data_IF_367029372316
#
_entry.id   IF_367029372316
#
_cell.length_a   1.000
_cell.length_b   1.000
_cell.length_c   1.000
_cell.angle_alpha   90.00
_cell.angle_beta   90.00
_cell.angle_gamma   90.00
#
_symmetry.space_group_name_H-M   'P 1'
#
loop_
_entity.id
_entity.type
_entity.pdbx_description
1 polymer ?
#
# COMPACT_ATOMS: atom_id res chain seq x y z
N UNK A 1 13.40 3.03 -7.13
CA UNK A 1 12.19 3.21 -7.70
C UNK A 1 11.21 2.36 -7.79
N UNK A 2 9.93 2.04 -7.19
CA UNK A 2 9.06 1.14 -7.19
C UNK A 2 8.41 1.74 -8.79
N UNK A 3 8.85 0.86 -9.54
CA UNK A 3 8.36 0.82 -10.98
C UNK A 3 6.71 1.44 -11.47
N UNK A 4 6.02 1.05 -10.87
CA UNK A 4 4.37 1.66 -10.72
C UNK A 4 4.24 2.65 -10.33
N UNK A 5 4.78 3.18 -8.85
CA UNK A 5 4.41 3.97 -8.26
C UNK A 5 4.94 5.22 -8.35
N UNK A 6 6.22 5.39 -8.57
CA UNK A 6 7.28 6.88 -8.55
C UNK A 6 7.95 6.75 -7.30
N UNK A 7 7.54 6.38 -6.36
CA UNK A 7 8.29 6.69 -5.28
C UNK A 7 9.51 5.89 -5.28
N UNK A 8 10.13 6.51 -4.23
CA UNK A 8 11.64 5.94 -3.80
C UNK A 8 10.69 4.57 -2.72
N UNK A 9 11.67 3.42 -2.85
CA UNK A 9 11.68 2.11 -1.83
C UNK A 9 11.83 2.59 -0.78
N UNK A 10 12.74 3.54 -0.15
CA UNK A 10 12.86 4.45 1.34
C UNK A 10 11.79 4.63 1.93
N UNK A 11 10.95 5.69 0.92
CA UNK A 11 9.79 6.51 1.38
C UNK A 11 8.57 5.42 1.57
N UNK A 12 8.30 4.22 0.38
CA UNK A 12 7.46 3.56 0.27
C UNK A 12 7.35 2.43 1.90
N UNK A 13 8.63 2.36 2.23
CA UNK A 13 8.85 1.12 3.76
C UNK A 13 8.58 2.34 5.26
N UNK A 14 9.08 3.62 4.76
CA UNK A 14 8.32 4.42 5.95
C UNK A 14 6.62 4.50 6.12
N UNK A 15 5.59 4.54 4.79
CA UNK A 15 4.80 4.86 4.66
C UNK A 15 4.09 3.25 5.24
N UNK A 16 4.84 1.96 4.81
CA UNK A 16 4.20 0.90 5.30
C UNK A 16 4.49 0.98 6.94
N UNK A 17 5.47 1.26 7.38
CA UNK A 17 5.77 1.49 8.88
C UNK A 17 4.77 2.43 9.40
N UNK A 18 4.44 3.32 9.22
CA UNK A 18 3.36 4.49 9.59
C UNK A 18 2.02 3.55 9.69
N UNK A 19 1.44 2.74 8.14
CA UNK A 19 0.21 2.20 8.13
C UNK A 19 0.04 0.85 9.47
N UNK A 20 0.85 0.83 9.34
CA UNK A 20 1.46 -0.69 10.51
C UNK A 20 0.44 -0.49 12.11
N UNK A 21 0.76 1.44 12.06
CA UNK A 21 0.80 1.64 13.28
C UNK A 21 -0.92 2.52 13.48
N UNK A 22 -1.50 2.39 12.14
CA UNK A 22 -2.85 3.18 12.25
C UNK A 22 -3.86 2.45 11.97
N UNK A 23 -4.05 1.44 12.51
CA UNK A 23 -5.20 0.41 12.19
C UNK A 23 -5.13 -0.11 11.20
N UNK A 24 -6.71 -1.61 10.80
CA UNK A 24 -6.02 -2.70 9.81
C UNK A 24 -6.44 -1.67 8.61
N UNK A 25 -5.30 -1.60 7.96
CA UNK A 25 -5.57 -0.86 6.26
C UNK A 25 -6.20 -1.90 5.69
N UNK A 26 -7.49 -1.94 5.04
CA UNK A 26 -8.19 -2.87 4.26
C UNK A 26 -8.44 -1.74 2.59
N UNK A 27 -7.33 -2.21 1.38
CA UNK A 27 -7.46 -1.91 0.18
C UNK A 27 -8.74 -2.28 -0.45
N UNK A 28 -9.55 -3.20 0.06
CA UNK A 28 -10.60 -3.53 -0.78
C UNK A 28 -12.03 -3.71 -0.04
N UNK A 29 -12.38 -2.12 -0.25
CA UNK A 29 -13.75 -1.64 -0.03
C UNK A 29 -13.58 -2.10 1.43
N UNK A 30 -12.97 -1.93 2.41
CA UNK A 30 -13.19 -2.16 4.06
C UNK A 30 -13.18 -3.44 3.76
N UNK A 31 -13.12 -4.88 3.57
CA UNK A 31 -13.26 -6.00 3.44
C UNK A 31 -11.63 -6.36 4.11
N UNK A 32 -11.38 -7.35 4.39
CA UNK A 32 -9.97 -7.82 5.23
C UNK A 32 -10.01 -8.92 4.10
N UNK A 33 -8.51 -8.35 3.75
CA UNK A 33 -7.98 -9.36 2.55
C UNK A 33 -6.90 -10.40 3.08
N UNK A 34 -7.11 -11.69 3.19
CA UNK A 34 -5.91 -12.35 4.21
C UNK A 34 -5.21 -12.78 3.39
N UNK A 35 -5.59 -12.70 1.93
CA UNK A 35 -4.07 -13.51 0.96
C UNK A 35 -3.11 -12.35 0.39
N UNK A 36 -3.29 -10.96 0.89
CA UNK A 36 -2.25 -10.09 0.50
C UNK A 36 -1.61 -9.71 1.72
N UNK A 37 -0.10 -9.37 1.60
CA UNK A 37 0.69 -8.66 2.46
C UNK A 37 0.27 -6.83 2.58
N UNK A 38 0.17 -6.32 3.58
CA UNK A 38 -0.24 -4.97 3.89
C UNK A 38 1.10 -4.20 2.93
N UNK A 39 1.87 -4.72 2.14
CA UNK A 39 2.38 -3.74 1.16
C UNK A 39 2.41 -4.34 -0.01
N UNK A 40 1.85 -5.31 -0.16
CA UNK A 40 1.29 -5.63 -1.80
C UNK A 40 -0.52 -4.39 -1.61
N UNK A 41 -1.11 -4.58 -0.82
CA UNK A 41 -2.24 -3.62 -0.79
C UNK A 41 -2.05 -2.14 -0.69
N UNK A 42 -1.22 -1.91 -0.22
CA UNK A 42 -0.55 -0.91 -0.29
C UNK A 42 -0.13 -0.37 -1.67
N UNK A 43 0.77 -1.17 -2.75
CA UNK A 43 1.00 -1.09 -3.64
C UNK A 43 0.45 -1.23 -4.92
N UNK A 44 -0.89 -1.97 -4.53
CA UNK A 44 -2.23 -2.09 -5.39
C UNK A 44 -2.97 -0.15 -5.66
N UNK A 45 -3.31 -0.48 -4.37
CA UNK A 45 -3.65 1.25 -3.95
C UNK A 45 -2.89 2.43 -4.65
N UNK A 46 -1.67 2.79 -4.73
CA UNK A 46 -1.11 3.03 -5.27
C UNK A 46 -1.10 3.28 -6.58
N UNK A 47 -1.37 1.74 -7.23
CA UNK A 47 -1.14 1.80 -8.46
C UNK A 47 -2.31 2.07 -9.29
N UNK A 48 -3.44 2.20 -8.40
CA UNK A 48 -4.34 2.15 -8.75
C UNK A 48 -4.90 4.05 -9.12
N UNK A 49 -4.44 4.50 -7.57
CA UNK A 49 -4.58 5.90 -7.38
C UNK A 49 -3.82 6.86 -8.52
N UNK A 50 -2.83 6.06 -8.98
CA UNK A 50 -2.18 6.82 -10.06
C UNK A 50 -2.55 6.50 -12.12
N UNK A 51 -3.29 5.98 -11.58
CA UNK A 51 -4.08 5.14 -12.96
C UNK A 51 -5.51 5.73 -13.39
N UNK A 52 -6.13 6.25 -11.81
CA UNK A 52 -7.22 7.68 -12.40
C UNK A 52 -6.31 8.39 -12.08
#
# INVERSE_FOLDING_TARGET
MLLYTSFAVDVFHVLVGVLKTLAPFNYYAGWIVACFSLEDQLLITLMKLRLN
#
